data_IF_987850748673
#
_entry.id   IF_987850748673
#
_cell.length_a   1.000
_cell.length_b   1.000
_cell.length_c   1.000
_cell.angle_alpha   90.00
_cell.angle_beta   90.00
_cell.angle_gamma   90.00
#
_symmetry.space_group_name_H-M   'P 1'
#
loop_
_entity.id
_entity.type
_entity.pdbx_description
1 polymer ?
#
# COMPACT_ATOMS: atom_id res chain seq x y z
N UNK A 1 -12.09 10.20 -10.43
CA UNK A 1 -11.66 9.15 -11.20
C UNK A 1 -12.29 8.46 -11.95
N UNK A 2 -12.43 8.69 -13.57
CA UNK A 2 -13.40 8.14 -14.23
C UNK A 2 -13.65 6.54 -14.18
N UNK A 3 -15.60 6.29 -13.79
CA UNK A 3 -15.58 4.67 -13.74
C UNK A 3 -16.00 4.30 -15.40
N UNK A 4 -15.28 3.16 -15.36
CA UNK A 4 -15.43 2.88 -16.69
C UNK A 4 -16.92 2.19 -16.97
N UNK A 5 -17.19 2.00 -15.27
CA UNK A 5 -18.68 1.28 -16.05
C UNK A 5 -19.86 2.10 -16.21
N UNK A 6 -19.34 3.35 -15.95
CA UNK A 6 -19.85 4.43 -15.86
C UNK A 6 -19.98 5.31 -17.71
N UNK A 7 -19.28 4.74 -18.04
CA UNK A 7 -18.36 5.06 -19.09
C UNK A 7 -19.26 4.01 -20.45
N UNK A 8 -19.18 2.70 -20.26
CA UNK A 8 -19.77 1.98 -20.55
C UNK A 8 -21.49 1.91 -20.85
N UNK A 9 -22.27 2.10 -19.92
CA UNK A 9 -23.18 2.48 -19.88
C UNK A 9 -24.00 3.79 -20.53
N UNK A 10 -22.80 4.34 -20.58
CA UNK A 10 -22.95 6.08 -21.29
C UNK A 10 -23.02 5.67 -22.81
N UNK A 11 -22.08 4.79 -23.28
CA UNK A 11 -22.26 4.20 -24.74
C UNK A 11 -23.18 3.47 -25.54
N UNK A 12 -23.24 2.49 -24.15
CA UNK A 12 -24.73 1.87 -24.18
C UNK A 12 -25.72 2.93 -25.20
N UNK A 13 -25.90 3.91 -23.63
CA UNK A 13 -27.17 4.58 -23.99
C UNK A 13 -26.97 5.67 -25.20
N UNK A 14 -25.89 6.04 -25.87
CA UNK A 14 -25.43 6.87 -26.80
C UNK A 14 -25.90 5.35 -28.54
N UNK A 15 -25.13 4.71 -28.06
CA UNK A 15 -25.02 3.60 -29.51
C UNK A 15 -26.80 3.22 -29.86
N UNK A 16 -27.63 3.17 -29.13
CA UNK A 16 -29.49 2.84 -28.97
C UNK A 16 -30.24 4.10 -29.34
N UNK A 17 -30.06 4.99 -30.25
CA UNK A 17 -30.51 5.94 -30.91
C UNK A 17 -31.54 5.38 -31.66
N UNK A 18 -32.73 5.25 -31.47
CA UNK A 18 -34.14 5.11 -32.36
C UNK A 18 -34.78 6.05 -33.36
N UNK A 19 -33.98 7.23 -33.44
CA UNK A 19 -34.54 8.21 -34.45
C UNK A 19 -34.48 8.10 -36.06
N UNK A 20 -35.12 9.05 -36.75
CA UNK A 20 -35.07 9.34 -38.54
C UNK A 20 -33.95 9.81 -38.61
N UNK A 21 -33.52 9.00 -39.08
CA UNK A 21 -31.30 9.72 -39.34
C UNK A 21 -31.62 11.15 -40.39
N UNK A 22 -32.65 11.97 -40.57
CA UNK A 22 -32.71 13.28 -41.02
C UNK A 22 -32.94 14.32 -40.33
N UNK A 23 -33.24 14.33 -38.98
CA UNK A 23 -33.52 14.94 -38.08
C UNK A 23 -31.61 16.03 -37.17
N UNK A 24 -32.22 17.50 -37.02
CA UNK A 24 -31.29 18.04 -36.14
C UNK A 24 -30.66 16.90 -35.15
N UNK A 25 -31.62 16.04 -34.42
CA UNK A 25 -31.49 15.31 -33.47
C UNK A 25 -30.32 13.95 -33.27
N UNK A 26 -30.27 14.21 -34.64
CA UNK A 26 -29.40 12.83 -35.27
C UNK A 26 -27.92 13.63 -34.73
N UNK A 27 -27.36 14.51 -35.31
CA UNK A 27 -26.01 15.17 -35.57
C UNK A 27 -25.76 15.41 -33.79
N UNK A 28 -26.56 15.69 -32.90
CA UNK A 28 -26.51 16.14 -31.40
C UNK A 28 -26.25 14.71 -30.65
N UNK A 29 -27.01 13.60 -31.22
CA UNK A 29 -26.56 12.49 -30.84
C UNK A 29 -25.63 11.97 -30.93
N UNK A 30 -24.76 11.79 -32.67
CA UNK A 30 -23.81 11.55 -33.19
C UNK A 30 -22.62 12.13 -32.50
N UNK A 31 -22.45 13.46 -32.26
CA UNK A 31 -21.85 14.56 -30.84
C UNK A 31 -21.66 13.69 -29.79
N UNK A 32 -22.64 13.75 -29.52
CA UNK A 32 -22.85 13.19 -27.77
C UNK A 32 -21.93 11.80 -27.96
N UNK A 33 -22.17 10.59 -28.98
CA UNK A 33 -21.81 9.68 -29.12
C UNK A 33 -20.34 9.61 -29.10
N UNK A 34 -19.74 10.79 -30.11
CA UNK A 34 -18.41 10.91 -29.90
C UNK A 34 -17.76 11.47 -28.80
N UNK A 35 -18.27 12.34 -28.19
CA UNK A 35 -17.73 13.17 -26.67
C UNK A 35 -17.33 11.77 -25.92
N UNK A 36 -18.31 11.03 -25.55
CA UNK A 36 -18.57 9.41 -24.75
C UNK A 36 -17.75 8.45 -25.30
N UNK A 37 -17.68 8.35 -26.60
CA UNK A 37 -16.68 7.36 -27.17
C UNK A 37 -14.72 7.94 -26.99
N UNK A 38 -14.61 8.83 -27.46
CA UNK A 38 -13.29 9.69 -26.67
C UNK A 38 -13.05 9.71 -25.58
N UNK A 39 -13.93 9.91 -24.26
CA UNK A 39 -14.22 9.67 -22.50
C UNK A 39 -13.71 8.44 -22.47
N UNK A 40 -14.11 7.30 -23.34
CA UNK A 40 -13.91 5.99 -23.36
C UNK A 40 -12.65 5.36 -23.59
N UNK A 41 -11.78 6.06 -25.03
CA UNK A 41 -10.70 5.61 -25.58
C UNK A 41 -9.50 6.44 -24.41
N UNK A 42 -9.77 7.40 -23.95
CA UNK A 42 -9.08 8.01 -22.90
C UNK A 42 -8.67 7.25 -21.64
N UNK A 43 -9.89 6.89 -20.81
CA UNK A 43 -9.75 5.89 -20.01
C UNK A 43 -9.55 4.42 -20.04
N UNK A 44 -9.72 3.94 -21.21
CA UNK A 44 -9.02 2.84 -20.82
C UNK A 44 -7.58 2.71 -21.66
N UNK A 45 -7.25 3.90 -22.17
CA UNK A 45 -5.84 4.12 -22.42
C UNK A 45 -4.97 4.17 -21.16
N UNK A 46 -5.88 4.94 -20.17
CA UNK A 46 -4.64 5.54 -18.84
C UNK A 46 -4.78 4.02 -18.23
N UNK A 47 -5.93 2.95 -18.01
CA UNK A 47 -6.09 2.12 -17.37
C UNK A 47 -5.55 1.11 -17.98
N UNK A 48 -5.44 0.52 -19.08
CA UNK A 48 -4.84 -0.45 -19.99
C UNK A 48 -3.59 -0.27 -20.79
N UNK A 49 -2.64 0.67 -20.45
CA UNK A 49 -1.64 0.74 -20.71
C UNK A 49 -0.48 0.57 -19.78
N UNK A 50 0.03 -0.61 -20.11
CA UNK A 50 1.60 -0.90 -19.04
C UNK A 50 2.42 0.14 -19.00
N UNK A 51 2.44 0.71 -17.71
CA UNK A 51 3.81 1.17 -17.77
C UNK A 51 5.10 0.92 -16.78
N UNK A 52 6.43 1.37 -16.69
CA UNK A 52 7.53 1.10 -15.86
C UNK A 52 6.88 0.79 -14.22
N UNK A 53 7.48 -0.25 -13.69
CA UNK A 53 7.18 0.18 -12.26
C UNK A 53 7.55 0.78 -11.57
N UNK A 54 8.91 1.05 -11.39
CA UNK A 54 9.16 2.71 -10.95
C UNK A 54 8.35 3.50 -11.50
N UNK A 55 7.30 3.60 -11.97
CA UNK A 55 6.67 5.05 -11.90
C UNK A 55 4.99 4.45 -11.15
N UNK A 56 5.28 3.52 -10.58
CA UNK A 56 3.79 3.33 -10.00
C UNK A 56 3.54 4.21 -8.37
N UNK A 57 2.63 4.23 -7.92
CA UNK A 57 2.38 5.49 -6.75
C UNK A 57 3.01 5.18 -5.60
N UNK A 58 3.67 5.62 -5.34
CA UNK A 58 4.09 5.42 -3.57
C UNK A 58 3.38 5.35 -2.67
N UNK A 59 2.60 4.90 -2.33
CA UNK A 59 1.52 4.71 -1.62
C UNK A 59 0.71 3.03 -1.17
N UNK A 60 -0.08 3.09 -0.17
CA UNK A 60 -0.29 2.20 -0.10
C UNK A 60 -1.46 1.17 -0.95
N UNK A 61 -2.09 1.53 -2.12
CA UNK A 61 -2.52 0.98 -3.20
C UNK A 61 -2.34 -0.13 -3.38
N UNK A 62 -2.67 -0.81 -4.28
CA UNK A 62 -3.35 -2.10 -5.10
C UNK A 62 -3.24 -1.16 -6.80
N UNK A 63 -2.01 -2.49 -7.00
CA UNK A 63 -1.66 -2.33 -8.46
C UNK A 63 -1.84 -3.27 -9.23
N UNK A 64 -1.89 -3.73 -10.90
CA UNK A 64 -2.23 -4.92 -10.99
C UNK A 64 -0.80 -5.18 -11.99
N UNK A 65 0.00 -5.65 -11.43
CA UNK A 65 1.84 -5.72 -11.86
C UNK A 65 2.17 -6.88 -12.64
N UNK A 66 3.17 -6.78 -13.24
CA UNK A 66 3.30 -7.75 -14.31
C UNK A 66 4.81 -8.09 -13.49
N UNK A 67 4.45 -9.72 -13.21
CA UNK A 67 5.69 -10.50 -12.59
C UNK A 67 6.57 -11.30 -13.65
N UNK A 68 7.62 -11.17 -14.38
CA UNK A 68 8.39 -11.95 -15.21
C UNK A 68 8.37 -13.17 -14.75
N UNK A 69 8.27 -14.03 -15.36
CA UNK A 69 9.25 -15.51 -14.70
C UNK A 69 8.31 -16.30 -13.35
N UNK A 70 6.72 -15.43 -13.04
CA UNK A 70 5.87 -16.43 -12.18
C UNK A 70 5.26 -17.48 -13.37
N UNK A 71 5.17 -19.03 -12.12
CA UNK A 71 5.06 -20.52 -12.53
C UNK A 71 4.19 -20.25 -13.68
N UNK A 72 3.95 -21.37 -14.21
CA UNK A 72 3.33 -21.35 -16.01
C UNK A 72 1.73 -21.42 -15.49
N UNK A 73 1.40 -22.11 -14.30
CA UNK A 73 0.36 -22.16 -13.95
C UNK A 73 -0.34 -20.77 -13.33
N UNK A 74 0.37 -19.76 -13.22
CA UNK A 74 -0.25 -18.64 -12.78
C UNK A 74 0.10 -17.61 -13.70
N UNK A 75 -1.12 -16.53 -14.00
CA UNK A 75 -0.86 -15.62 -14.95
C UNK A 75 0.44 -14.53 -14.53
N UNK A 76 0.54 -14.04 -15.37
CA UNK A 76 2.07 -12.94 -15.47
C UNK A 76 1.39 -11.46 -14.87
N UNK A 77 0.25 -11.34 -14.40
CA UNK A 77 -0.62 -10.37 -13.87
C UNK A 77 -0.85 -10.52 -12.73
N UNK A 78 -0.39 -9.83 -12.02
CA UNK A 78 -0.91 -10.52 -10.19
C UNK A 78 -1.79 -9.06 -9.62
N UNK A 79 -2.32 -9.17 -8.41
CA UNK A 79 -2.16 -7.79 -7.41
C UNK A 79 -0.99 -7.31 -6.81
N UNK A 80 -0.17 -6.42 -6.73
CA UNK A 80 0.85 -6.50 -5.91
C UNK A 80 0.54 -4.93 -5.34
N UNK A 81 1.23 -4.76 -3.97
CA UNK A 81 1.61 -3.36 -3.45
C UNK A 81 2.87 -3.47 -2.83
N UNK A 82 3.19 -2.30 -2.05
CA UNK A 82 4.46 -1.57 -1.62
C UNK A 82 4.53 -2.66 -0.73
N UNK A 83 6.04 -3.26 0.15
CA UNK A 83 6.03 -3.34 1.44
C UNK A 83 7.85 -2.99 1.38
N UNK A 84 7.93 -3.11 2.79
CA UNK A 84 9.61 -2.67 2.85
C UNK A 84 10.71 -3.59 2.06
N UNK A 85 10.60 -4.82 1.73
CA UNK A 85 11.25 -4.88 0.63
C UNK A 85 11.16 -5.33 -0.84
N UNK A 86 10.24 -3.95 -1.47
CA UNK A 86 9.97 -3.38 -2.67
C UNK A 86 8.66 -3.60 -2.87
N UNK A 87 7.83 -4.79 -3.44
CA UNK A 87 6.86 -5.46 -3.44
C UNK A 87 6.34 -6.49 -3.18
N UNK A 88 4.90 -6.79 -2.81
CA UNK A 88 4.25 -7.75 -2.31
C UNK A 88 2.86 -8.01 -3.06
N UNK A 89 2.58 -9.47 -3.11
CA UNK A 89 1.29 -10.33 -3.92
C UNK A 89 0.30 -10.02 -2.82
N UNK A 90 -0.82 -10.20 -2.93
CA UNK A 90 -2.10 -10.48 -2.01
C UNK A 90 -1.86 -11.62 -1.06
N UNK A 91 -1.16 -12.38 -0.76
CA UNK A 91 -0.69 -13.01 0.27
C UNK A 91 0.62 -12.57 1.11
N UNK A 92 0.87 -11.22 0.63
CA UNK A 92 2.30 -11.05 1.09
C UNK A 92 3.80 -11.65 0.99
N UNK A 93 3.58 -12.43 -0.12
CA UNK A 93 5.00 -12.80 -0.40
C UNK A 93 5.52 -11.30 -1.36
N UNK A 94 7.15 -11.50 -1.34
CA UNK A 94 7.36 -11.02 -2.27
C UNK A 94 7.79 -11.09 -3.61
N UNK A 95 7.54 -10.08 -4.67
CA UNK A 95 7.27 -10.21 -5.72
C UNK A 95 8.63 -9.16 -6.66
N UNK A 96 8.75 -9.57 -7.82
CA UNK A 96 9.72 -8.48 -8.39
C UNK A 96 9.01 -8.12 -10.13
N UNK A 97 8.18 -7.44 -9.89
CA UNK A 97 7.16 -6.71 -11.22
C UNK A 97 8.09 -5.72 -11.91
N UNK A 98 8.12 -6.18 -13.50
CA UNK A 98 8.41 -4.85 -14.37
C UNK A 98 7.74 -4.04 -14.54
N UNK A 99 6.06 -3.91 -14.77
CA UNK A 99 5.32 -3.19 -15.24
C UNK A 99 4.16 -3.08 -14.69
N UNK A 100 3.19 -2.26 -14.45
CA UNK A 100 1.78 -1.97 -13.71
C UNK A 100 0.88 -1.29 -14.83
N UNK A 101 -0.41 -1.53 -14.47
CA UNK A 101 -1.64 -0.73 -14.29
C UNK A 101 -1.87 -0.31 -12.90
N UNK A 102 -3.31 0.75 -13.20
CA UNK A 102 -4.09 1.03 -12.55
C UNK A 102 -5.21 -0.12 -12.60
N UNK A 103 -5.73 -0.24 -11.20
CA UNK A 103 -7.26 -1.13 -10.59
C UNK A 103 -8.10 -0.18 -11.51
N UNK A 104 -9.40 -0.95 -12.36
CA UNK A 104 -10.24 -0.12 -12.18
C UNK A 104 -11.21 0.04 -10.69
N UNK A 105 -11.73 1.46 -10.61
CA UNK A 105 -12.65 1.50 -9.34
C UNK A 105 -13.45 -0.05 -9.69
N UNK A 106 -14.62 -0.36 -8.59
CA UNK A 106 -13.79 0.08 -7.06
C UNK A 106 -12.36 -0.82 -6.84
N UNK A 107 -11.56 -0.04 -6.41
CA UNK A 107 -10.54 -0.64 -5.89
C UNK A 107 -10.11 -1.43 -4.54
N UNK A 108 -9.59 -2.68 -4.01
CA UNK A 108 -9.47 -3.34 -2.94
C UNK A 108 -8.80 -1.89 -1.74
N UNK A 109 -9.51 -2.22 -0.72
CA UNK A 109 -8.42 -1.36 0.04
C UNK A 109 -7.17 -1.35 0.55
N UNK A 110 -6.91 -0.15 0.91
CA UNK A 110 -5.39 0.39 1.05
C UNK A 110 -5.11 -1.11 2.28
N UNK A 111 -3.41 -1.14 1.90
CA UNK A 111 -3.34 -2.11 2.85
C UNK A 111 -2.56 -1.46 4.28
N UNK A 112 -2.78 -0.26 3.98
CA UNK A 112 -1.86 0.86 5.16
C UNK A 112 -0.57 0.59 5.28
N UNK A 113 0.42 -0.02 4.18
CA UNK A 113 1.76 -0.36 4.61
C UNK A 113 2.11 0.68 2.74
N UNK A 114 3.04 1.64 4.24
CA UNK A 114 3.39 2.79 3.28
C UNK A 114 5.15 2.98 3.50
N UNK A 115 5.75 3.49 2.62
CA UNK A 115 6.95 3.78 2.87
C UNK A 115 7.47 4.18 4.35
N UNK A 116 8.32 2.98 5.19
CA UNK A 116 8.57 3.91 6.43
C UNK A 116 8.86 5.06 6.54
N UNK A 117 8.26 6.06 7.51
CA UNK A 117 8.59 7.56 7.69
C UNK A 117 9.12 7.88 9.22
N UNK A 118 9.57 8.94 9.24
CA UNK A 118 9.81 9.22 11.04
C UNK A 118 10.96 8.91 11.65
N UNK A 119 11.25 7.73 13.12
CA UNK A 119 12.24 8.09 13.20
C UNK A 119 11.87 6.37 14.56
N UNK A 120 12.95 5.86 14.00
CA UNK A 120 12.93 4.17 15.06
C UNK A 120 13.16 4.82 16.51
N UNK A 121 12.49 4.08 16.85
CA UNK A 121 12.51 4.29 18.78
C UNK A 121 13.18 3.48 19.75
N UNK A 122 13.92 3.71 20.41
CA UNK A 122 14.23 2.40 21.63
C UNK A 122 13.37 2.84 22.77
N UNK A 123 12.55 1.96 23.07
CA UNK A 123 11.70 2.17 24.39
C UNK A 123 12.08 1.15 25.27
N UNK A 124 12.14 1.27 27.13
CA UNK A 124 11.37 0.55 27.95
C UNK A 124 10.42 -0.10 27.64
N UNK A 125 10.23 -1.75 27.65
CA UNK A 125 8.82 -2.05 27.53
C UNK A 125 9.06 -3.41 28.65
N UNK A 126 7.85 -4.41 29.36
CA UNK A 126 7.59 -5.57 30.22
C UNK A 126 6.02 -5.92 29.75
N UNK A 127 6.35 -7.11 29.60
CA UNK A 127 4.73 -7.90 29.75
C UNK A 127 4.88 -9.06 30.19
N UNK A 128 4.00 -9.15 31.29
CA UNK A 128 4.11 -10.64 32.21
C UNK A 128 4.15 -11.94 31.33
N UNK A 129 3.65 -12.16 29.92
CA UNK A 129 3.33 -13.04 29.07
C UNK A 129 4.72 -13.41 28.21
N UNK A 130 5.61 -12.02 28.37
CA UNK A 130 6.87 -12.46 27.80
C UNK A 130 8.25 -11.81 28.74
N UNK A 131 8.27 -12.61 29.90
CA UNK A 131 9.20 -11.85 31.04
C UNK A 131 10.49 -11.50 30.42
N UNK A 132 11.00 -12.09 29.84
CA UNK A 132 12.30 -11.33 28.83
C UNK A 132 12.40 -10.24 28.45
N UNK A 133 11.18 -9.73 27.54
CA UNK A 133 11.10 -8.20 27.33
C UNK A 133 11.61 -7.34 28.10
N UNK A 134 12.75 -6.55 28.06
CA UNK A 134 12.87 -5.30 28.45
C UNK A 134 12.66 -4.02 27.73
N UNK A 135 12.96 -4.26 26.31
CA UNK A 135 12.97 -2.95 25.38
C UNK A 135 11.96 -3.78 24.20
N UNK A 136 11.29 -2.29 23.60
CA UNK A 136 10.60 -2.63 22.34
C UNK A 136 11.59 -1.21 21.10
N UNK A 137 11.77 -1.81 19.98
CA UNK A 137 12.10 -0.96 19.11
C UNK A 137 11.14 -1.26 17.74
N UNK A 138 10.63 -0.03 18.14
CA UNK A 138 9.25 0.78 17.05
C UNK A 138 9.27 1.67 16.34
N UNK A 139 8.66 2.00 15.26
CA UNK A 139 9.11 3.50 14.04
C UNK A 139 8.10 4.21 14.71
N UNK A 140 8.14 5.42 14.68
CA UNK A 140 7.26 6.56 15.46
C UNK A 140 7.56 7.38 14.05
N UNK A 141 6.18 7.62 13.69
CA UNK A 141 5.48 8.14 12.64
C UNK A 141 6.05 9.76 12.73
N UNK A 142 6.08 10.90 11.95
CA UNK A 142 6.08 12.26 12.42
C UNK A 142 5.43 13.11 13.14
N UNK A 143 3.94 12.51 12.74
CA UNK A 143 2.62 12.97 13.68
C UNK A 143 2.76 12.53 15.70
N UNK A 144 3.65 11.06 15.53
CA UNK A 144 3.82 11.10 17.20
C UNK A 144 3.25 9.71 17.54
N UNK A 145 2.63 9.20 16.06
CA UNK A 145 1.82 7.52 16.55
C UNK A 145 2.80 6.58 16.17
N UNK A 146 2.69 5.18 16.79
CA UNK A 146 3.48 4.23 15.97
C UNK A 146 2.72 3.63 14.82
N UNK A 147 3.96 3.27 14.00
CA UNK A 147 3.68 2.82 13.03
C UNK A 147 3.05 1.61 13.24
N UNK A 148 2.36 0.81 13.33
CA UNK A 148 1.37 -0.36 13.60
C UNK A 148 1.23 -1.35 12.60
N UNK A 149 1.56 -0.94 10.96
CA UNK A 149 1.88 -1.36 10.23
C UNK A 149 3.72 -2.52 10.08
N UNK A 150 4.24 -2.15 10.84
CA UNK A 150 5.43 -2.64 10.86
C UNK A 150 5.31 -3.11 12.72
N UNK A 151 6.00 -4.96 12.74
CA UNK A 151 5.79 -5.65 14.48
C UNK A 151 7.03 -4.38 14.69
N UNK A 152 6.83 -4.28 16.18
CA UNK A 152 7.67 -4.10 16.86
C UNK A 152 8.63 -4.64 17.33
N UNK A 153 10.40 -4.77 17.26
CA UNK A 153 11.14 -5.82 17.75
C UNK A 153 11.33 -5.45 19.67
N UNK A 154 11.39 -7.16 20.05
CA UNK A 154 11.34 -7.14 21.67
C UNK A 154 12.81 -7.22 21.71
N UNK A 155 13.15 -6.91 22.59
CA UNK A 155 14.78 -6.97 23.35
C UNK A 155 14.87 -7.63 24.41
N UNK A 156 15.86 -8.29 24.99
CA UNK A 156 15.99 -8.59 26.38
C UNK A 156 17.23 -7.54 27.17
N UNK A 157 18.04 -7.25 26.36
CA UNK A 157 18.80 -6.33 26.91
C UNK A 157 19.09 -4.38 26.04
N UNK A 158 19.65 -3.58 26.54
CA UNK A 158 20.03 -2.41 25.87
C UNK A 158 20.49 -2.50 24.76
N UNK A 159 21.55 -3.38 24.62
CA UNK A 159 22.67 -3.81 22.98
C UNK A 159 21.79 -4.50 22.42
N UNK A 160 21.29 -5.39 22.76
CA UNK A 160 19.99 -6.37 21.79
C UNK A 160 19.14 -5.16 21.08
N UNK A 161 18.55 -4.30 21.84
CA UNK A 161 17.92 -3.34 21.32
C UNK A 161 18.48 -2.10 20.35
N UNK A 162 19.62 -1.97 20.42
CA UNK A 162 20.91 -1.27 19.78
C UNK A 162 20.77 -1.60 18.44
N UNK A 163 21.28 -2.77 18.40
CA UNK A 163 22.11 -3.70 17.49
C UNK A 163 20.27 -4.08 16.20
N UNK A 164 19.29 -4.22 17.15
CA UNK A 164 17.82 -4.68 15.93
C UNK A 164 17.44 -2.80 15.30
N UNK A 165 17.51 -1.73 16.11
CA UNK A 165 17.83 -0.69 15.76
C UNK A 165 18.72 0.10 14.66
N UNK A 166 19.72 -0.63 15.09
CA UNK A 166 20.58 -0.31 13.93
C UNK A 166 20.66 -1.06 12.62
N UNK A 167 19.65 -2.29 12.69
CA UNK A 167 19.43 -3.16 11.65
C UNK A 167 18.48 -2.66 10.51
N UNK A 168 17.44 -1.99 11.24
CA UNK A 168 16.35 -1.55 11.17
C UNK A 168 16.23 -0.20 10.32
N UNK A 169 17.40 0.71 10.66
CA UNK A 169 17.59 2.26 10.96
C UNK A 169 18.38 1.65 8.97
N UNK A 170 19.42 0.73 9.02
CA UNK A 170 19.81 0.15 7.54
C UNK A 170 18.98 -0.23 6.56
N UNK A 171 17.95 -1.00 6.96
CA UNK A 171 17.07 -1.19 6.15
C UNK A 171 15.76 -0.63 5.47
N UNK A 172 15.39 0.43 6.73
CA UNK A 172 14.62 1.48 6.25
C UNK A 172 15.24 3.36 5.61
N UNK A 173 16.44 3.01 6.18
CA UNK A 173 17.10 4.95 5.95
C UNK A 173 16.27 5.74 7.03
N UNK A 174 16.21 5.28 7.85
CA UNK A 174 15.52 5.65 8.82
C UNK A 174 16.46 6.41 10.35
N UNK A 175 16.48 7.84 10.94
CA UNK A 175 17.37 7.60 12.03
C UNK A 175 16.70 7.00 13.40
N UNK A 176 17.55 6.93 14.20
CA UNK A 176 17.50 6.16 15.36
C UNK A 176 17.07 6.83 16.83
N UNK A 177 16.52 7.23 17.29
CA UNK A 177 16.37 7.99 18.37
C UNK A 177 16.05 7.11 20.02
N UNK A 178 16.73 7.25 20.78
CA UNK A 178 16.94 6.85 22.21
C UNK A 178 16.23 7.79 23.14
N UNK A 179 14.86 7.52 23.36
CA UNK A 179 14.28 8.02 24.45
C UNK A 179 14.53 7.39 25.89
N UNK A 180 15.08 8.38 26.81
CA UNK A 180 14.83 7.84 27.89
C UNK A 180 13.22 7.98 28.56
N UNK A 181 12.66 7.38 28.15
CA UNK A 181 10.83 7.08 28.72
C UNK A 181 10.96 7.44 30.27
N UNK A 182 10.60 8.18 30.43
CA UNK A 182 10.40 9.03 31.90
C UNK A 182 8.81 8.39 32.56
N UNK A 183 7.92 8.06 31.60
CA UNK A 183 6.65 7.54 31.99
C UNK A 183 6.74 5.69 32.28
N UNK A 184 7.99 4.85 32.04
CA UNK A 184 7.66 3.94 32.57
C UNK A 184 8.36 4.11 34.56
N UNK A 185 6.66 3.73 34.80
CA UNK A 185 6.27 3.91 36.43
C UNK A 185 7.58 2.29 36.82
N UNK A 186 8.43 2.34 37.27
CA UNK A 186 8.83 1.32 38.09
C UNK A 186 8.01 0.27 38.75
N UNK A 187 6.87 -0.59 38.00
CA UNK A 187 5.98 -1.11 39.01
C UNK A 187 7.26 -2.39 39.91
N UNK A 188 7.73 -2.23 41.27
CA UNK A 188 8.37 -2.65 41.74
C UNK A 188 7.58 -4.19 41.83
N UNK A 189 8.73 -5.37 41.50
CA UNK A 189 8.17 -6.83 41.17
C UNK A 189 7.76 -6.85 43.23
N UNK A 190 6.90 -7.55 43.36
CA UNK A 190 6.82 -8.14 44.57
C UNK A 190 7.26 -8.98 44.46
N UNK A 191 8.81 -9.07 45.11
CA UNK A 191 9.12 -10.49 45.72
C UNK A 191 8.10 -11.19 46.54
N UNK A 192 7.44 -12.55 45.98
CA UNK A 192 7.23 -13.59 46.59
C UNK A 192 7.59 -13.35 47.94
N UNK A 193 6.34 -13.45 49.08
CA UNK A 193 6.59 -13.47 50.18
C UNK A 193 6.45 -14.78 50.80
N UNK A 194 8.13 -15.86 51.17
CA UNK A 194 7.77 -17.03 51.31
C UNK A 194 7.21 -16.81 53.26
#
# INVERSE_FOLDING_TARGET
>A
MTDLLDIATRLEAAMTFEGPATTPRLAVAMDHLMDVAKEAVEAMQWAAVPRPIQNAPDNDGWVLAYIPGRSEKLPPWALATRCDGGWCDEEGYGVDPTMWVPLPDPQPAPTGWRKAEGAIRIIKAWSEQIPWLSHLVEIIKPDGDVDSSREPDMASTIEDARQRAATRAVELGLPIEEVEDGNVLPFRRKEPTH
#
